data_IF_613055734968
#
_entry.id   IF_613055734968
#
_cell.length_a   1.000
_cell.length_b   1.000
_cell.length_c   1.000
_cell.angle_alpha   90.00
_cell.angle_beta   90.00
_cell.angle_gamma   90.00
#
_symmetry.space_group_name_H-M   'P 1'
#
loop_
_entity.id
_entity.type
_entity.pdbx_description
1 polymer ?
#
# COMPACT_ATOMS: atom_id res chain seq x y z
N UNK A 1 3.31 -7.03 12.48
CA UNK A 1 4.09 -8.50 12.39
C UNK A 1 3.25 -9.55 11.57
N UNK A 2 4.01 -10.51 10.72
CA UNK A 2 3.29 -11.43 10.20
C UNK A 2 4.37 -12.57 10.81
N UNK A 3 4.00 -13.69 10.79
CA UNK A 3 4.36 -14.75 11.25
C UNK A 3 4.04 -16.25 10.62
N UNK A 4 5.01 -16.69 9.58
CA UNK A 4 4.67 -17.99 9.05
C UNK A 4 4.72 -19.12 10.10
N UNK A 5 3.96 -19.91 9.90
CA UNK A 5 4.50 -21.16 10.96
C UNK A 5 5.10 -22.23 10.31
N UNK A 6 6.63 -22.66 11.16
CA UNK A 6 6.85 -23.54 10.63
C UNK A 6 7.15 -25.24 11.27
N UNK A 7 5.77 -25.18 11.96
CA UNK A 7 5.46 -25.96 13.08
C UNK A 7 6.18 -26.56 14.80
N UNK A 8 6.88 -25.58 14.68
CA UNK A 8 7.58 -25.80 16.07
C UNK A 8 7.05 -24.08 17.30
N UNK A 9 7.26 -24.70 18.14
CA UNK A 9 6.98 -23.28 19.42
C UNK A 9 8.17 -22.60 19.27
N UNK A 10 8.16 -21.00 18.87
CA UNK A 10 9.01 -20.45 18.77
C UNK A 10 8.61 -19.50 19.80
N UNK A 11 9.57 -18.11 20.46
CA UNK A 11 9.64 -16.91 21.11
C UNK A 11 9.78 -15.84 20.26
N UNK A 12 9.05 -14.73 20.37
CA UNK A 12 9.03 -13.61 19.54
C UNK A 12 9.31 -12.82 21.02
N UNK A 13 10.27 -11.53 20.41
CA UNK A 13 10.22 -10.63 21.34
C UNK A 13 10.46 -9.54 20.83
N UNK A 14 9.91 -8.84 19.57
CA UNK A 14 9.93 -7.80 18.87
C UNK A 14 9.49 -6.41 19.99
N UNK A 15 10.57 -5.25 19.40
CA UNK A 15 10.48 -3.75 20.52
C UNK A 15 10.38 -3.12 18.80
N UNK A 16 10.09 -1.86 19.33
CA UNK A 16 9.78 -0.80 18.85
C UNK A 16 9.91 0.09 19.46
N UNK A 17 10.84 0.73 18.80
CA UNK A 17 11.58 2.11 19.40
C UNK A 17 11.01 3.37 18.88
N UNK A 18 10.16 4.71 19.47
CA UNK A 18 9.56 5.64 18.77
C UNK A 18 11.01 6.99 18.70
N UNK A 19 10.99 7.67 18.55
CA UNK A 19 11.60 9.27 18.40
C UNK A 19 10.57 9.94 18.08
N UNK A 20 10.41 10.85 19.00
CA UNK A 20 9.69 11.86 19.49
C UNK A 20 10.06 13.25 19.34
N UNK A 21 9.50 14.48 18.21
CA UNK A 21 10.37 15.61 18.00
C UNK A 21 9.29 16.46 18.75
N UNK A 22 9.35 17.90 18.76
CA UNK A 22 8.31 18.83 19.88
C UNK A 22 7.47 19.04 18.10
N UNK A 23 6.18 19.74 18.60
CA UNK A 23 5.37 19.62 17.32
C UNK A 23 5.43 21.06 16.94
N UNK A 24 6.29 22.19 17.54
CA UNK A 24 6.77 23.06 16.76
C UNK A 24 8.02 22.86 15.63
N UNK A 25 8.31 21.24 15.50
CA UNK A 25 9.31 20.94 14.93
C UNK A 25 9.27 20.26 13.29
N UNK A 26 7.31 20.54 13.63
CA UNK A 26 6.97 19.40 12.56
C UNK A 26 6.12 20.62 11.31
N UNK A 27 7.00 20.68 9.95
CA UNK A 27 6.51 21.08 9.58
C UNK A 27 5.64 20.70 8.32
N UNK A 28 5.49 18.97 8.31
CA UNK A 28 4.57 18.57 7.51
C UNK A 28 3.84 17.18 7.72
N UNK A 29 2.72 17.06 7.46
CA UNK A 29 2.26 16.06 8.11
C UNK A 29 2.31 15.01 7.08
N UNK A 30 2.20 13.75 7.30
CA UNK A 30 2.05 12.80 5.57
C UNK A 30 0.78 11.90 6.59
N UNK A 31 -0.10 11.75 5.84
CA UNK A 31 -1.44 11.60 5.60
C UNK A 31 -1.37 10.31 4.64
N UNK A 32 -1.77 8.80 5.48
CA UNK A 32 -1.82 7.62 4.96
C UNK A 32 -3.29 7.28 4.02
N UNK A 33 -3.29 7.21 2.87
CA UNK A 33 -4.41 7.08 2.00
C UNK A 33 -4.34 5.82 1.36
N UNK A 34 -5.36 5.26 0.93
CA UNK A 34 -5.61 3.72 0.69
C UNK A 34 -6.12 3.68 -0.71
N UNK A 35 -6.10 3.42 -1.53
CA UNK A 35 -7.03 3.18 -2.90
C UNK A 35 -7.17 1.65 -3.09
N UNK A 36 -8.62 1.64 -2.34
CA UNK A 36 -9.37 0.25 -2.10
C UNK A 36 -10.06 -0.44 -2.71
N UNK A 37 -9.98 -2.04 -3.27
CA UNK A 37 -11.21 -2.86 -3.79
C UNK A 37 -11.71 -3.96 -2.64
N UNK A 38 -13.11 -3.07 -1.64
CA UNK A 38 -13.28 -4.35 -0.98
C UNK A 38 -14.38 -5.49 -1.48
N UNK A 39 -14.49 -5.17 -2.89
CA UNK A 39 -15.64 -5.93 -3.22
C UNK A 39 -15.00 -6.84 -3.91
N UNK A 40 -13.82 -7.04 -4.02
CA UNK A 40 -12.58 -8.24 -5.28
C UNK A 40 -12.89 -9.54 -4.75
N UNK A 41 -13.40 -10.43 -6.04
CA UNK A 41 -13.56 -11.45 -5.87
C UNK A 41 -12.39 -12.17 -7.18
N UNK A 42 -11.51 -13.65 -6.97
CA UNK A 42 -10.60 -13.94 -7.34
C UNK A 42 -10.92 -15.50 -7.93
N UNK A 43 -11.73 -15.67 -9.00
CA UNK A 43 -12.30 -17.14 -9.89
C UNK A 43 -11.40 -18.11 -9.66
N UNK A 44 -11.29 -19.61 -9.29
CA UNK A 44 -10.69 -20.54 -9.16
C UNK A 44 -10.11 -20.31 -10.71
N UNK A 45 -8.88 -21.21 -10.58
CA UNK A 45 -7.81 -21.36 -11.90
C UNK A 45 -7.52 -20.13 -12.62
N UNK A 46 -7.79 -18.87 -12.50
CA UNK A 46 -7.56 -17.67 -12.77
C UNK A 46 -5.96 -17.31 -12.68
N UNK A 47 -5.04 -17.27 -13.73
CA UNK A 47 -3.71 -17.16 -13.52
C UNK A 47 -2.97 -15.72 -13.20
N UNK A 48 -4.20 -15.05 -14.32
CA UNK A 48 -4.15 -13.45 -14.67
C UNK A 48 -5.08 -12.67 -14.14
N UNK A 49 -5.95 -12.83 -12.76
CA UNK A 49 -6.98 -11.95 -12.84
C UNK A 49 -6.77 -10.68 -12.17
N UNK A 50 -6.94 -9.59 -13.17
CA UNK A 50 -6.65 -8.02 -13.19
C UNK A 50 -7.36 -7.59 -11.85
N UNK A 51 -6.99 -6.95 -10.96
CA UNK A 51 -8.00 -6.48 -9.81
C UNK A 51 -7.60 -4.87 -9.90
N UNK A 52 -8.24 -4.31 -9.99
CA UNK A 52 -7.94 -2.42 -10.17
C UNK A 52 -8.57 -2.09 -8.76
N UNK A 53 -8.13 -0.87 -8.59
CA UNK A 53 -8.49 0.05 -6.96
C UNK A 53 -8.03 1.42 -7.28
N UNK A 54 -8.94 2.54 -7.32
CA UNK A 54 -8.23 3.97 -7.63
C UNK A 54 -9.27 4.78 -6.17
N UNK A 55 -7.62 6.19 -6.29
CA UNK A 55 -8.32 7.09 -5.05
C UNK A 55 -8.21 8.03 -6.19
N UNK A 56 -9.20 8.99 -5.55
CA UNK A 56 -8.96 10.41 -6.51
C UNK A 56 -8.68 11.25 -5.40
N UNK A 57 -7.56 12.00 -5.37
CA UNK A 57 -7.31 13.40 -4.97
C UNK A 57 -8.43 14.58 -5.25
N UNK A 58 -8.39 15.37 -4.31
CA UNK A 58 -9.67 16.27 -4.34
C UNK A 58 -8.66 17.84 -4.28
N UNK A 59 -7.49 17.78 -4.16
CA UNK A 59 -6.55 19.06 -4.21
C UNK A 59 -5.10 18.19 -4.08
N UNK A 60 -4.36 19.50 -4.86
CA UNK A 60 -2.74 19.09 -5.16
C UNK A 60 -2.07 18.20 -4.00
N UNK A 61 -1.41 17.09 -4.02
CA UNK A 61 -0.84 16.69 -2.90
C UNK A 61 1.17 16.21 -3.55
N UNK A 62 2.10 15.86 -2.71
CA UNK A 62 2.88 15.47 -2.46
C UNK A 62 3.11 13.62 -1.95
N UNK A 63 3.23 13.15 -3.34
CA UNK A 63 3.55 11.40 -3.02
C UNK A 63 4.88 11.37 -2.28
N UNK A 64 4.91 11.00 -1.17
CA UNK A 64 5.91 10.91 -0.32
C UNK A 64 6.46 9.44 -0.33
N UNK A 65 6.17 8.04 -0.35
CA UNK A 65 5.97 6.66 -0.56
C UNK A 65 4.36 5.81 -1.02
N UNK A 66 5.15 4.97 -1.70
CA UNK A 66 3.92 4.02 -2.02
C UNK A 66 3.88 2.59 -1.33
N UNK A 67 2.74 2.23 -1.32
CA UNK A 67 3.06 0.85 -0.73
C UNK A 67 2.10 -0.19 -0.92
N UNK A 68 2.62 -1.20 -1.96
CA UNK A 68 1.83 -1.76 -2.40
C UNK A 68 1.80 -3.17 -1.62
N UNK A 69 0.28 -3.67 -1.77
CA UNK A 69 -0.35 -4.83 -0.56
C UNK A 69 -0.83 -5.96 -1.40
N UNK A 70 -0.20 -6.85 -1.21
CA UNK A 70 -0.83 -8.69 -1.82
C UNK A 70 -0.67 -9.31 -0.29
N UNK A 71 -1.62 -10.60 -0.69
CA UNK A 71 -0.96 -11.54 -0.05
C UNK A 71 -0.71 -12.25 -1.03
N UNK A 72 -0.49 -13.77 -0.54
CA UNK A 72 0.12 -14.97 -1.06
C UNK A 72 -0.30 -15.22 -2.84
N UNK A 73 -1.59 -15.01 -3.12
CA UNK A 73 -2.10 -14.96 -4.50
C UNK A 73 -1.78 -13.68 -5.32
N UNK A 74 -0.97 -13.12 -4.63
CA UNK A 74 -0.35 -11.59 -5.43
C UNK A 74 0.72 -11.86 -6.45
N UNK A 75 0.89 -11.31 -7.57
CA UNK A 75 2.20 -12.06 -8.53
C UNK A 75 2.74 -10.55 -9.13
N UNK A 76 2.16 -9.84 -9.29
CA UNK A 76 2.71 -8.32 -9.55
C UNK A 76 1.32 -7.42 -9.00
N UNK A 77 2.09 -6.00 -9.22
CA UNK A 77 1.77 -4.67 -8.59
C UNK A 77 1.89 -3.68 -9.63
N UNK A 78 1.50 -2.55 -9.71
CA UNK A 78 1.42 -1.60 -10.55
C UNK A 78 0.86 -0.23 -10.14
N UNK A 79 1.40 1.46 -9.79
CA UNK A 79 0.75 2.06 -9.79
C UNK A 79 1.09 3.32 -10.42
N UNK A 80 -0.02 3.74 -10.64
CA UNK A 80 -0.14 4.74 -11.96
C UNK A 80 -1.04 5.78 -11.50
N UNK A 81 -0.20 7.29 -11.64
CA UNK A 81 -1.18 8.49 -11.84
C UNK A 81 -1.36 8.56 -13.22
N UNK A 82 -2.91 9.71 -12.45
CA UNK A 82 -3.86 9.91 -13.73
C UNK A 82 -3.90 11.41 -13.49
N UNK A 83 -3.92 12.09 -14.63
CA UNK A 83 -3.74 13.79 -13.91
C UNK A 83 -4.93 14.15 -14.83
N UNK A 84 -5.02 15.46 -14.67
CA UNK A 84 -6.72 16.06 -15.15
C UNK A 84 -6.66 15.95 -16.38
N UNK A 85 -5.59 16.33 -17.36
CA UNK A 85 -5.42 16.45 -18.43
C UNK A 85 -5.25 15.18 -19.79
N UNK A 86 -5.83 13.95 -18.49
CA UNK A 86 -5.73 12.74 -19.17
C UNK A 86 -4.54 12.06 -19.03
N UNK A 87 -3.02 12.36 -18.97
CA UNK A 87 -2.39 11.60 -19.47
C UNK A 87 -2.27 10.93 -17.75
N UNK A 88 -1.53 9.69 -18.46
CA UNK A 88 -1.37 8.35 -17.34
C UNK A 88 0.12 8.26 -16.95
N UNK A 89 0.73 8.25 -16.15
CA UNK A 89 2.52 7.53 -15.47
C UNK A 89 2.24 6.99 -14.61
N UNK A 90 2.79 5.44 -15.10
CA UNK A 90 3.69 4.26 -14.15
C UNK A 90 4.09 5.30 -13.53
N UNK A 91 3.89 4.62 -11.94
CA UNK A 91 4.67 5.78 -10.87
C UNK A 91 5.62 4.52 -10.22
N UNK A 92 5.37 2.99 -10.39
CA UNK A 92 5.98 1.87 -9.16
C UNK A 92 5.64 0.38 -10.39
N UNK A 93 6.50 -0.42 -10.75
CA UNK A 93 6.03 -1.69 -10.81
C UNK A 93 6.63 -2.88 -10.38
#
# INVERSE_FOLDING_TARGET
>A
IHYTPNGRPEKDMTRVGFKFCDKSEVQQEIEGLGAQNFLFWIPANAPDHVLKASYQFKEDRVLRYMMPHMHLRGKSFQFFARFPDGRRELLLD
#
